data_IF_445506042179
#
_entry.id   IF_445506042179
#
_cell.length_a   1.000
_cell.length_b   1.000
_cell.length_c   1.000
_cell.angle_alpha   90.00
_cell.angle_beta   90.00
_cell.angle_gamma   90.00
#
_symmetry.space_group_name_H-M   'P 1'
#
loop_
_entity.id
_entity.type
_entity.pdbx_description
1 polymer ?
#
# COMPACT_ATOMS: atom_id res chain seq x y z
N UNK A 1 -8.65 -6.59 23.60
CA UNK A 1 -8.41 -7.81 23.02
C UNK A 1 -7.11 -8.08 22.98
N UNK A 2 -6.69 -9.13 23.11
CA UNK A 2 -4.93 -9.68 22.91
C UNK A 2 -4.70 -9.69 21.44
N UNK A 3 -3.86 -8.48 20.78
CA UNK A 3 -3.07 -8.65 19.51
C UNK A 3 -3.20 -9.63 18.74
N UNK A 4 -3.07 -10.94 19.53
CA UNK A 4 -2.51 -12.06 18.50
C UNK A 4 -4.04 -12.80 18.27
N UNK A 5 -5.34 -12.09 18.77
CA UNK A 5 -6.49 -12.89 18.65
C UNK A 5 -6.82 -11.90 17.44
N UNK A 6 -6.34 -10.83 17.50
CA UNK A 6 -7.10 -9.67 16.60
C UNK A 6 -6.12 -9.86 15.32
N UNK A 7 -5.16 -10.17 15.06
CA UNK A 7 -3.93 -10.85 13.91
C UNK A 7 -4.97 -12.04 13.30
N UNK A 8 -5.32 -13.33 14.57
CA UNK A 8 -5.66 -14.60 13.80
C UNK A 8 -7.06 -14.01 12.91
N UNK A 9 -7.83 -13.26 13.50
CA UNK A 9 -9.38 -13.05 13.02
C UNK A 9 -9.16 -12.00 11.41
N UNK A 10 -8.22 -11.48 11.26
CA UNK A 10 -7.86 -10.52 10.36
C UNK A 10 -7.18 -11.45 9.18
N UNK A 11 -6.01 -12.84 9.50
CA UNK A 11 -5.63 -13.21 8.89
C UNK A 11 -6.62 -14.39 8.17
N UNK A 12 -7.85 -14.47 9.11
CA UNK A 12 -9.10 -15.34 8.12
C UNK A 12 -10.00 -15.09 7.17
N UNK A 13 -9.73 -13.01 7.08
CA UNK A 13 -10.54 -12.55 5.90
C UNK A 13 -9.59 -12.14 5.11
N UNK A 14 -8.26 -12.18 4.88
CA UNK A 14 -6.91 -12.31 3.83
C UNK A 14 -8.04 -12.10 2.70
N UNK A 15 -8.38 -12.77 2.02
CA UNK A 15 -8.68 -13.36 0.68
C UNK A 15 -10.01 -11.62 0.02
N UNK A 16 -10.60 -11.14 1.34
CA UNK A 16 -11.39 -10.09 0.81
C UNK A 16 -10.99 -8.66 0.90
N UNK A 17 -11.17 -7.81 0.15
CA UNK A 17 -10.33 -6.49 0.35
C UNK A 17 -11.06 -6.11 1.50
N UNK A 18 -12.74 -5.99 0.59
CA UNK A 18 -13.56 -5.26 1.27
C UNK A 18 -13.88 -5.61 2.65
N UNK A 19 -13.66 -6.62 2.73
CA UNK A 19 -13.40 -6.66 4.57
C UNK A 19 -12.66 -6.26 5.04
N UNK A 20 -11.22 -6.58 4.64
CA UNK A 20 -9.67 -5.85 5.20
C UNK A 20 -9.74 -4.30 5.39
N UNK A 21 -10.68 -3.74 4.15
CA UNK A 21 -10.70 -2.57 4.52
C UNK A 21 -11.86 -1.72 5.58
N UNK A 22 -12.48 -2.51 5.64
CA UNK A 22 -13.50 -2.28 6.59
C UNK A 22 -13.19 -2.72 7.78
N UNK A 23 -12.17 -3.48 8.24
CA UNK A 23 -10.89 -3.95 9.41
C UNK A 23 -10.70 -3.00 9.73
N UNK A 24 -9.65 -2.32 8.67
CA UNK A 24 -8.80 -1.16 9.03
C UNK A 24 -9.43 0.29 9.71
N UNK A 25 -10.68 0.12 9.28
CA UNK A 25 -11.41 1.59 9.93
C UNK A 25 -12.20 1.35 11.44
N UNK A 26 -11.79 0.24 12.07
CA UNK A 26 -12.66 -0.34 13.23
C UNK A 26 -11.89 0.84 14.56
N UNK A 27 -10.52 0.29 14.15
CA UNK A 27 -9.59 0.90 15.19
C UNK A 27 -8.04 1.21 14.90
N UNK A 28 -7.47 1.91 15.40
CA UNK A 28 -5.63 1.83 15.42
C UNK A 28 -5.13 0.11 15.57
N UNK A 29 -5.32 -0.63 16.47
CA UNK A 29 -4.80 -1.90 16.41
C UNK A 29 -5.46 -2.91 15.88
N UNK A 30 -6.48 -2.54 14.96
CA UNK A 30 -6.72 -3.13 13.68
C UNK A 30 -5.97 -2.84 12.63
N UNK A 31 -5.04 -2.01 12.42
CA UNK A 31 -4.62 -1.17 11.34
C UNK A 31 -3.56 -1.86 10.89
N UNK A 32 -2.64 -2.94 11.30
CA UNK A 32 -1.55 -3.29 10.60
C UNK A 32 -1.85 -4.51 9.89
N UNK A 33 -2.44 -5.97 10.44
CA UNK A 33 -2.59 -6.67 9.78
C UNK A 33 -3.24 -6.59 8.15
N UNK A 34 -4.44 -5.91 8.02
CA UNK A 34 -4.94 -5.44 6.69
C UNK A 34 -4.45 -4.47 5.73
N UNK A 35 -3.72 -3.61 6.55
CA UNK A 35 -2.09 -2.83 5.69
C UNK A 35 -1.03 -4.10 5.19
N UNK A 36 -1.04 -4.58 6.07
CA UNK A 36 0.32 -5.77 5.24
C UNK A 36 -0.75 -6.68 4.42
N UNK A 37 -1.63 -7.04 4.10
CA UNK A 37 -2.21 -7.91 3.23
C UNK A 37 -2.69 -7.35 1.97
N UNK A 38 -2.86 -5.62 2.20
CA UNK A 38 -3.89 -5.05 0.94
C UNK A 38 -1.80 -4.39 0.38
N UNK A 39 -1.22 -4.19 1.17
CA UNK A 39 -0.18 -3.34 0.37
C UNK A 39 1.32 -4.32 0.74
N UNK A 40 1.31 -5.90 0.88
CA UNK A 40 2.51 -6.82 0.51
C UNK A 40 2.63 -6.45 -0.99
N UNK A 41 1.84 -6.35 -2.17
CA UNK A 41 1.98 -6.65 -3.12
C UNK A 41 0.92 -5.37 -3.86
N UNK A 42 1.81 -4.30 -4.19
CA UNK A 42 1.27 -3.06 -4.58
C UNK A 42 1.66 -2.70 -6.26
N UNK A 43 0.56 -2.14 -6.95
CA UNK A 43 0.66 -2.37 -8.37
C UNK A 43 0.78 -0.72 -8.98
N UNK A 44 1.92 -0.42 -8.86
CA UNK A 44 1.74 1.36 -9.55
C UNK A 44 1.51 0.63 -11.33
N UNK A 45 0.72 1.49 -11.95
CA UNK A 45 -0.09 1.90 -13.20
C UNK A 45 0.55 3.43 -13.54
N UNK A 46 0.84 2.95 -14.57
CA UNK A 46 0.80 4.77 -15.46
C UNK A 46 0.64 4.25 -16.80
N UNK A 47 -0.71 4.04 -16.96
CA UNK A 47 -1.68 3.76 -18.17
C UNK A 47 -3.06 4.46 -18.72
N UNK A 48 -3.05 4.58 -19.63
CA UNK A 48 -4.19 5.55 -20.52
C UNK A 48 -5.60 5.22 -19.42
N UNK A 49 -5.97 4.42 -18.79
CA UNK A 49 -7.44 3.76 -18.27
C UNK A 49 -7.28 4.54 -17.09
N UNK A 50 -8.26 5.55 -16.82
CA UNK A 50 -8.27 6.78 -15.80
C UNK A 50 -8.86 5.53 -14.04
N UNK A 51 -9.34 4.67 -14.53
CA UNK A 51 -9.72 3.86 -13.77
C UNK A 51 -8.84 2.64 -13.03
N UNK A 52 -7.70 2.36 -13.70
CA UNK A 52 -7.10 1.55 -13.15
C UNK A 52 -5.06 2.52 -12.81
N UNK A 53 -5.17 3.48 -13.51
CA UNK A 53 -4.45 4.52 -13.74
C UNK A 53 -4.16 4.57 -12.13
N UNK A 54 -2.87 5.39 -10.82
CA UNK A 54 -2.45 5.19 -10.00
C UNK A 54 -1.46 5.59 -9.80
N UNK A 55 -0.46 6.01 -10.55
CA UNK A 55 0.75 6.19 -10.24
C UNK A 55 1.03 7.79 -9.71
N UNK A 56 -0.09 9.02 -10.45
CA UNK A 56 0.13 10.26 -9.54
C UNK A 56 -0.89 10.26 -8.62
N UNK A 57 -1.89 9.26 -7.94
CA UNK A 57 -1.92 8.68 -6.77
C UNK A 57 -1.14 8.67 -5.63
N UNK A 58 -0.68 7.90 -6.42
CA UNK A 58 0.46 7.38 -5.63
C UNK A 58 1.54 7.99 -5.55
N UNK A 59 2.12 8.69 -5.77
CA UNK A 59 3.24 9.42 -5.64
C UNK A 59 2.51 11.10 -4.84
N UNK A 60 1.17 11.72 -4.76
CA UNK A 60 1.12 12.32 -4.22
C UNK A 60 0.98 12.14 -2.89
N UNK A 61 0.51 10.33 -2.21
CA UNK A 61 0.68 10.29 -1.62
C UNK A 61 1.76 9.57 -0.22
N UNK A 62 3.18 9.51 -1.22
CA UNK A 62 4.51 9.22 -1.28
C UNK A 62 4.84 10.16 -0.45
N UNK A 63 4.39 11.93 -1.27
CA UNK A 63 5.03 13.26 -0.60
C UNK A 63 4.49 13.82 0.52
N UNK A 64 3.08 13.53 0.74
CA UNK A 64 2.17 13.97 1.95
C UNK A 64 3.08 13.52 3.13
N UNK A 65 3.26 14.79 4.16
CA UNK A 65 4.01 14.83 5.25
C UNK A 65 3.28 13.02 6.40
N UNK A 66 2.22 13.09 5.88
CA UNK A 66 1.68 12.13 6.58
C UNK A 66 0.83 11.30 5.89
N UNK A 67 2.13 10.92 5.13
CA UNK A 67 2.10 8.70 4.19
C UNK A 67 2.69 8.56 5.09
N UNK A 68 2.16 7.13 5.24
CA UNK A 68 2.09 5.85 6.44
C UNK A 68 2.20 4.97 5.60
N UNK A 69 2.27 5.02 3.96
CA UNK A 69 2.33 3.64 3.37
C UNK A 69 3.95 3.30 3.21
N UNK A 70 4.74 4.17 2.67
CA UNK A 70 5.66 3.73 2.31
C UNK A 70 6.85 2.39 3.16
N UNK A 71 6.65 2.94 4.44
CA UNK A 71 7.36 1.62 5.19
C UNK A 71 6.49 0.16 5.08
N UNK A 72 5.91 0.13 4.41
CA UNK A 72 4.87 -1.06 4.24
C UNK A 72 4.46 -1.65 3.49
N UNK A 73 4.87 -1.32 2.03
CA UNK A 73 5.73 -1.72 0.87
C UNK A 73 6.97 -2.50 0.80
N UNK A 74 6.19 -3.53 0.82
CA UNK A 74 7.32 -5.17 0.60
C UNK A 74 7.65 -5.31 -0.87
N UNK A 75 7.07 -5.53 -1.34
CA UNK A 75 7.11 -5.35 -3.23
C UNK A 75 6.09 -4.74 -3.99
N UNK A 76 6.48 -4.33 -5.10
CA UNK A 76 5.68 -3.18 -6.13
C UNK A 76 6.02 -3.98 -7.10
N UNK A 77 5.24 -4.01 -7.88
CA UNK A 77 4.82 -4.45 -9.79
C UNK A 77 4.56 -2.84 -10.22
N UNK A 78 6.03 -2.74 -11.28
CA UNK A 78 5.98 -1.25 -11.81
C UNK A 78 5.20 -1.24 -13.29
N UNK A 79 4.03 -0.78 -13.43
CA UNK A 79 3.64 -1.34 -15.12
C UNK A 79 3.54 0.27 -15.20
N UNK A 80 4.25 0.79 -15.98
CA UNK A 80 4.56 2.29 -16.18
C UNK A 80 4.95 2.24 -17.47
N UNK A 81 4.41 3.53 -18.66
CA UNK A 81 5.23 3.85 -20.22
C UNK A 81 5.94 5.18 -20.19
N UNK A 82 5.57 5.99 -19.18
CA UNK A 82 6.65 7.17 -19.06
C UNK A 82 7.90 6.48 -18.22
N UNK A 83 9.17 7.11 -19.19
CA UNK A 83 10.30 6.74 -18.27
C UNK A 83 10.19 7.67 -17.29
N UNK A 84 9.68 9.08 -17.19
CA UNK A 84 10.12 10.07 -15.80
C UNK A 84 9.55 9.75 -14.68
N UNK A 85 7.76 9.25 -15.22
CA UNK A 85 7.81 8.69 -13.97
C UNK A 85 7.77 7.37 -13.36
N UNK A 86 8.25 6.52 -14.02
CA UNK A 86 9.26 5.18 -13.85
C UNK A 86 10.39 5.68 -12.95
N UNK A 87 10.88 6.56 -12.99
CA UNK A 87 12.40 7.28 -12.38
C UNK A 87 11.47 7.45 -11.12
N UNK A 88 10.85 8.35 -10.81
CA UNK A 88 10.20 9.34 -9.52
C UNK A 88 9.78 7.71 -8.65
N UNK A 89 9.02 6.91 -9.27
CA UNK A 89 8.83 6.17 -8.59
C UNK A 89 9.56 4.95 -7.57
N UNK A 90 10.96 4.91 -8.83
CA UNK A 90 12.41 4.05 -8.35
C UNK A 90 12.78 4.78 -6.78
N UNK A 91 13.18 6.24 -7.15
CA UNK A 91 13.84 7.03 -5.85
C UNK A 91 12.93 7.01 -4.65
N UNK A 92 11.19 7.19 -4.92
CA UNK A 92 10.50 6.96 -3.98
C UNK A 92 10.43 5.76 -3.15
N UNK A 93 10.66 4.75 -4.05
CA UNK A 93 10.84 3.30 -3.35
C UNK A 93 11.89 2.84 -2.53
N UNK A 94 12.98 3.51 -3.45
CA UNK A 94 14.68 3.14 -2.91
C UNK A 94 14.78 4.03 -1.46
N UNK A 95 13.85 5.44 -1.50
CA UNK A 95 14.19 6.02 -0.26
C UNK A 95 13.69 5.28 0.83
N UNK A 96 12.42 4.76 0.76
CA UNK A 96 11.34 4.09 1.76
C UNK A 96 12.62 2.78 1.94
N UNK A 97 13.22 2.24 1.59
CA UNK A 97 13.89 0.89 1.62
C UNK A 97 15.32 1.04 2.74
N UNK A 98 15.92 2.74 2.02
CA UNK A 98 16.57 2.99 3.27
C UNK A 98 16.26 3.95 4.35
N UNK A 99 14.82 3.67 4.98
CA UNK A 99 14.20 4.28 5.84
C UNK A 99 13.99 2.77 6.95
N UNK A 100 14.00 1.98 6.61
CA UNK A 100 13.61 0.36 7.05
C UNK A 100 14.98 -0.61 7.61
#
# INVERSE_FOLDING_TARGET
MPPELIENILDFVHDDPESLYAASLVCRAWVSTPRYHMFHRTIIRDIEDPFQENVTSFLSLCSSPHGTILPVIRCAILCIHHAEKLIEVIKVLAHAESLS
#
